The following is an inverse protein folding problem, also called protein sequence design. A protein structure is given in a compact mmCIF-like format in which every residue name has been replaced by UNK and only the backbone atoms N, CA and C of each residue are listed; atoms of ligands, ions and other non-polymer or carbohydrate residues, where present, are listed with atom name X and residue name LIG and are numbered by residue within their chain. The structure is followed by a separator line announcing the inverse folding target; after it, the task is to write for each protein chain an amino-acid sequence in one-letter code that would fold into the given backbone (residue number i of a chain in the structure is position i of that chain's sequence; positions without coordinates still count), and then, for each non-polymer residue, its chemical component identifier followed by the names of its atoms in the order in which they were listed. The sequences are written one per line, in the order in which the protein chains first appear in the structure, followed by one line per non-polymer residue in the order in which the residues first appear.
data_IF_376118974044
#
_entry.id   IF_376118974044
#
_cell.length_a   1.000
_cell.length_b   1.000
_cell.length_c   1.000
_cell.angle_alpha   90.00
_cell.angle_beta   90.00
_cell.angle_gamma   90.00
#
_symmetry.space_group_name_H-M   'P 1'
#
loop_
_entity.id
_entity.type
_entity.pdbx_description
1 polymer ?
#
# COMPACT_ATOMS: atom_id res chain seq x y z
N UNK A 1 -1.46 -7.74 -21.69
CA UNK A 1 -1.69 -8.51 -20.14
C UNK A 1 -2.75 -9.83 -20.40
N UNK A 2 -3.18 -9.45 -21.38
CA UNK A 2 -5.17 -10.49 -21.92
C UNK A 2 -4.79 -11.30 -22.77
N UNK A 3 -3.67 -10.83 -23.44
CA UNK A 3 -2.65 -12.07 -24.14
C UNK A 3 -1.76 -13.17 -23.46
N UNK A 4 -1.26 -12.45 -22.28
CA UNK A 4 -0.36 -13.28 -21.01
C UNK A 4 -1.18 -13.80 -20.51
N UNK A 5 -2.78 -13.62 -20.43
CA UNK A 5 -3.43 -14.70 -19.05
C UNK A 5 -4.02 -15.36 -19.86
N UNK A 6 -4.35 -15.57 -21.05
CA UNK A 6 -4.66 -16.73 -22.44
C UNK A 6 -3.76 -17.90 -21.98
N UNK A 7 -2.02 -17.35 -21.73
CA UNK A 7 -1.11 -18.23 -22.41
C UNK A 7 -0.91 -19.02 -21.02
N UNK A 8 -1.66 -18.85 -19.94
CA UNK A 8 -1.26 -19.54 -18.59
C UNK A 8 -1.68 -21.07 -18.95
N UNK A 9 -0.70 -21.97 -18.04
CA UNK A 9 -1.30 -23.29 -18.87
C UNK A 9 -1.80 -23.86 -17.80
N UNK A 10 -2.72 -23.52 -16.37
CA UNK A 10 -3.26 -24.31 -15.76
C UNK A 10 -5.14 -23.76 -15.85
N UNK A 11 -5.69 -24.69 -15.60
CA UNK A 11 -6.87 -24.59 -15.11
C UNK A 11 -7.10 -24.59 -13.17
N UNK A 12 -7.83 -23.74 -13.04
CA UNK A 12 -8.45 -23.45 -11.90
C UNK A 12 -9.53 -23.40 -11.28
N UNK A 13 -10.13 -24.11 -10.04
CA UNK A 13 -11.27 -24.60 -9.74
C UNK A 13 -12.16 -23.41 -8.73
N UNK A 14 -13.16 -23.78 -8.58
CA UNK A 14 -14.16 -22.61 -7.21
C UNK A 14 -13.83 -22.98 -6.02
N UNK A 15 -13.35 -22.51 -4.90
CA UNK A 15 -13.32 -23.42 -3.78
C UNK A 15 -11.73 -23.06 -4.00
N UNK A 16 -10.70 -23.08 -4.80
CA UNK A 16 -9.36 -22.69 -4.86
C UNK A 16 -8.74 -21.40 -4.33
N UNK A 17 -7.51 -21.27 -3.39
CA UNK A 17 -6.95 -20.04 -3.67
C UNK A 17 -5.37 -20.18 -3.78
N UNK A 18 -4.52 -19.31 -4.26
CA UNK A 18 -3.51 -19.07 -4.48
C UNK A 18 -2.67 -17.62 -3.69
N UNK A 19 -1.31 -18.17 -3.92
CA UNK A 19 -0.58 -17.21 -3.08
C UNK A 19 0.42 -16.76 -4.27
N UNK A 20 0.89 -15.49 -4.38
CA UNK A 20 1.78 -15.13 -5.40
C UNK A 20 2.76 -14.25 -4.97
N UNK A 21 3.84 -14.72 -5.05
CA UNK A 21 5.18 -13.85 -5.08
C UNK A 21 5.51 -12.72 -6.58
N UNK A 22 5.02 -11.82 -6.22
CA UNK A 22 5.11 -10.72 -7.07
C UNK A 22 6.01 -10.10 -7.29
N UNK A 23 6.79 -9.91 -9.01
CA UNK A 23 7.81 -8.71 -9.16
C UNK A 23 7.14 -7.56 -9.72
N UNK A 24 7.87 -6.46 -10.24
CA UNK A 24 7.40 -5.72 -11.43
C UNK A 24 7.25 -6.39 -12.40
N UNK A 25 6.93 -7.13 -13.16
CA UNK A 25 7.01 -7.62 -14.16
C UNK A 25 4.96 -7.77 -14.97
N UNK A 26 5.30 -8.12 -16.24
CA UNK A 26 3.88 -7.99 -17.16
C UNK A 26 3.35 -9.69 -16.81
N UNK A 27 4.14 -10.57 -16.40
CA UNK A 27 3.80 -11.93 -16.00
C UNK A 27 3.14 -12.00 -14.74
N UNK A 28 4.08 -11.40 -13.45
CA UNK A 28 3.05 -10.55 -11.95
C UNK A 28 1.84 -10.71 -12.77
N UNK A 29 1.41 -9.31 -12.85
CA UNK A 29 0.39 -8.90 -13.54
C UNK A 29 -0.68 -9.65 -14.64
N UNK A 30 -0.04 -10.64 -14.86
CA UNK A 30 -0.95 -10.95 -15.79
C UNK A 30 -1.41 -12.51 -14.88
N UNK A 31 -0.48 -12.94 -14.15
CA UNK A 31 -0.78 -14.11 -12.90
C UNK A 31 -2.18 -13.36 -12.14
N UNK A 32 -2.00 -12.37 -11.67
CA UNK A 32 -2.68 -11.36 -10.72
C UNK A 32 -4.18 -11.42 -11.23
N UNK A 33 -4.38 -11.12 -13.17
CA UNK A 33 -5.41 -11.00 -13.55
C UNK A 33 -6.06 -12.07 -13.73
N UNK A 34 -5.17 -13.21 -14.21
CA UNK A 34 -5.72 -14.71 -14.39
C UNK A 34 -6.49 -15.13 -13.09
N UNK A 35 -6.30 -15.20 -11.86
CA UNK A 35 -6.28 -16.01 -10.49
C UNK A 35 -8.15 -14.73 -9.87
N UNK A 36 -7.56 -13.46 -10.70
CA UNK A 36 -9.15 -12.58 -10.55
C UNK A 36 -10.07 -12.57 -11.44
N UNK A 37 -9.69 -13.04 -12.85
CA UNK A 37 -10.82 -14.15 -13.66
C UNK A 37 -11.59 -14.93 -13.29
N UNK A 38 -11.11 -16.10 -12.93
CA UNK A 38 -11.33 -16.93 -12.25
C UNK A 38 -11.93 -17.64 -11.05
N UNK A 39 -11.88 -16.27 -10.22
CA UNK A 39 -12.94 -16.15 -9.33
C UNK A 39 -11.97 -16.88 -8.17
N UNK A 40 -10.62 -16.92 -7.83
CA UNK A 40 -9.64 -17.68 -7.20
C UNK A 40 -9.06 -16.56 -6.10
N UNK A 41 -9.19 -16.34 -4.51
CA UNK A 41 -8.42 -15.58 -4.18
C UNK A 41 -7.52 -15.45 -4.34
N UNK A 42 -7.04 -14.33 -4.01
CA UNK A 42 -4.93 -14.61 -4.36
C UNK A 42 -4.36 -13.96 -3.16
N UNK A 43 -3.77 -14.53 -2.40
CA UNK A 43 -2.64 -13.64 -1.59
C UNK A 43 -1.07 -13.23 -2.44
N UNK A 44 -1.23 -11.55 -2.18
CA UNK A 44 -0.13 -11.18 -3.14
C UNK A 44 0.74 -10.10 -2.68
N UNK A 45 2.10 -11.50 -2.36
CA UNK A 45 3.17 -10.87 -1.29
C UNK A 45 4.39 -10.63 -2.42
N UNK A 46 5.27 -9.79 -2.04
CA UNK A 46 6.57 -9.45 -2.47
C UNK A 46 7.18 -10.53 -2.51
N UNK A 47 7.72 -10.55 -3.85
CA UNK A 47 8.70 -11.38 -4.57
C UNK A 47 9.76 -11.45 -3.62
N UNK A 48 10.16 -10.15 -2.99
CA UNK A 48 11.62 -9.97 -2.46
C UNK A 48 11.51 -10.32 -0.71
N UNK A 49 10.23 -10.96 -0.68
CA UNK A 49 9.94 -11.24 1.14
C UNK A 49 11.43 -12.31 1.82
N UNK A 50 11.10 -12.10 2.59
CA UNK A 50 12.24 -13.65 3.21
C UNK A 50 11.72 -14.62 3.30
N UNK A 51 12.00 -15.98 3.05
CA UNK A 51 11.56 -17.36 2.97
C UNK A 51 10.69 -17.48 4.56
N UNK A 52 11.63 -16.97 5.01
CA UNK A 52 10.87 -17.37 6.33
C UNK A 52 9.37 -16.89 6.51
N UNK A 53 9.70 -15.75 6.28
CA UNK A 53 8.09 -14.77 6.21
C UNK A 53 7.00 -15.57 5.02
N UNK A 54 7.64 -16.15 3.61
CA UNK A 54 6.55 -16.75 3.14
C UNK A 54 6.27 -17.73 3.88
N UNK A 55 7.24 -18.74 4.11
CA UNK A 55 6.95 -19.71 5.14
C UNK A 55 5.39 -20.01 5.85
N UNK A 56 5.49 -18.56 6.71
CA UNK A 56 4.40 -18.54 7.50
C UNK A 56 3.27 -18.00 6.77
N UNK A 57 2.98 -17.34 5.38
CA UNK A 57 1.88 -17.36 4.83
C UNK A 57 1.45 -18.40 4.65
N UNK A 58 2.28 -19.25 3.64
CA UNK A 58 1.96 -21.06 3.45
C UNK A 58 1.25 -21.77 4.25
N UNK A 59 1.60 -21.52 5.52
CA UNK A 59 1.27 -22.34 6.87
C UNK A 59 0.15 -22.42 7.15
N UNK A 60 0.00 -20.84 7.30
CA UNK A 60 -1.33 -20.01 8.07
C UNK A 60 -2.35 -20.62 6.96
N UNK A 61 -1.96 -20.00 5.61
CA UNK A 61 -3.28 -20.16 4.69
C UNK A 61 -3.33 -21.16 3.88
N UNK A 62 -2.26 -21.86 3.57
CA UNK A 62 -2.30 -23.46 2.82
C UNK A 62 -2.87 -22.93 1.38
N UNK A 63 -2.53 -22.23 0.40
CA UNK A 63 -3.14 -21.99 -0.55
C UNK A 63 -3.13 -23.38 -1.14
N UNK A 64 -3.61 -23.33 -2.44
CA UNK A 64 -3.98 -24.82 -3.11
C UNK A 64 -2.84 -24.20 -4.57
N UNK A 65 -2.61 -23.34 -4.57
CA UNK A 65 -1.25 -22.61 -6.02
C UNK A 65 -0.83 -21.95 -5.39
N UNK A 66 0.76 -22.27 -5.28
CA UNK A 66 1.81 -21.50 -5.18
C UNK A 66 3.00 -21.01 -6.51
N UNK A 67 2.73 -19.48 -6.14
CA UNK A 67 3.39 -19.21 -7.77
C UNK A 67 4.56 -17.94 -7.48
N UNK A 68 5.45 -18.05 -7.96
CA UNK A 68 6.99 -17.65 -7.62
C UNK A 68 7.80 -17.22 -8.67
N UNK A 69 8.42 -16.41 -8.85
CA UNK A 69 9.86 -16.43 -9.76
C UNK A 69 10.71 -17.53 -10.03
N UNK A 70 10.48 -17.76 -11.20
CA UNK A 70 11.78 -18.94 -11.11
C UNK A 70 13.50 -19.13 -10.47
N UNK A 71 13.70 -17.47 -10.65
CA UNK A 71 15.23 -16.90 -10.21
C UNK A 71 14.88 -17.42 -8.86
N UNK A 72 13.67 -17.36 -8.18
CA UNK A 72 14.11 -17.10 -6.54
C UNK A 72 14.15 -18.89 -5.98
N UNK A 73 15.50 -19.00 -5.52
CA UNK A 73 16.08 -20.31 -5.41
C UNK A 73 15.23 -20.66 -4.03
N UNK A 74 14.27 -20.97 -4.22
CA UNK A 74 13.50 -22.15 -3.30
C UNK A 74 14.24 -23.12 -3.09
N UNK A 75 14.47 -23.96 -2.28
CA UNK A 75 14.86 -25.14 -1.89
C UNK A 75 13.53 -25.98 -3.11
N UNK A 76 14.91 -27.13 -4.12
CA UNK A 76 13.78 -27.32 -4.74
C UNK A 76 13.42 -28.75 -4.41
N UNK A 77 12.06 -28.44 -4.75
CA UNK A 77 11.27 -30.22 -4.64
C UNK A 77 11.37 -31.36 -5.51
N UNK A 78 12.52 -32.03 -5.07
CA UNK A 78 12.64 -33.74 -5.49
C UNK A 78 11.29 -34.02 -4.94
N UNK A 79 10.48 -34.45 -5.96
CA UNK A 79 9.09 -35.43 -5.42
C UNK A 79 9.85 -37.11 -4.80
N UNK A 80 9.68 -36.90 -3.49
CA UNK A 80 10.03 -38.23 -2.98
C UNK A 80 8.35 -38.39 -1.85
N UNK A 81 7.90 -39.91 -2.51
CA UNK A 81 6.25 -39.94 -2.22
C UNK A 81 6.78 -40.17 -0.48
N UNK A 82 6.41 -39.87 0.02
CA UNK A 82 6.27 -40.35 1.85
C UNK A 82 6.04 -39.13 2.65
N UNK A 83 4.90 -39.33 3.09
CA UNK A 83 4.23 -38.85 4.23
C UNK A 83 4.90 -37.60 5.07
N UNK A 84 3.48 -36.22 4.87
CA UNK A 84 3.90 -35.12 5.56
C UNK A 84 4.46 -35.50 7.35
N UNK A 85 4.93 -35.79 7.42
CA UNK A 85 5.26 -35.74 9.36
C UNK A 85 5.71 -34.36 9.67
N UNK A 86 5.11 -33.61 10.61
CA UNK A 86 5.09 -32.65 10.94
C UNK A 86 6.02 -31.60 11.62
N UNK A 87 7.32 -32.04 11.35
CA UNK A 87 8.59 -32.02 11.86
C UNK A 87 9.23 -31.30 10.04
N UNK A 88 9.03 -31.58 8.85
CA UNK A 88 9.40 -31.22 7.82
C UNK A 88 8.74 -29.93 7.41
N UNK A 89 9.49 -29.05 6.83
CA UNK A 89 9.32 -27.81 5.99
C UNK A 89 8.38 -27.73 4.93
N UNK A 90 7.26 -26.86 5.33
CA UNK A 90 5.67 -27.73 4.26
C UNK A 90 6.07 -26.82 2.99
N UNK A 91 6.81 -26.54 2.14
CA UNK A 91 7.02 -26.58 1.05
C UNK A 91 7.24 -27.60 0.73
N UNK A 92 7.53 -28.88 1.21
CA UNK A 92 7.47 -30.16 0.60
C UNK A 92 6.16 -30.97 0.15
N UNK A 93 5.20 -30.24 0.25
CA UNK A 93 3.81 -30.47 0.28
C UNK A 93 3.34 -30.19 -1.77
N UNK A 94 4.11 -29.43 -1.80
CA UNK A 94 3.92 -28.41 -3.45
C UNK A 94 4.39 -29.44 -4.15
N UNK A 95 4.02 -29.84 -5.36
CA UNK A 95 5.01 -30.01 -6.69
C UNK A 95 4.84 -29.39 -7.72
N UNK A 96 5.75 -28.54 -8.44
CA UNK A 96 5.77 -28.12 -9.76
C UNK A 96 4.55 -28.39 -10.94
N UNK A 97 3.66 -28.00 -10.43
CA UNK A 97 2.59 -28.32 -12.02
C UNK A 97 2.99 -27.69 -13.49
N UNK A 98 3.37 -26.54 -13.62
CA UNK A 98 4.38 -25.82 -14.65
C UNK A 98 5.40 -25.22 -14.36
N UNK A 99 5.80 -24.37 -15.39
CA UNK A 99 6.74 -23.40 -15.86
C UNK A 99 5.83 -22.09 -16.63
N UNK A 100 6.21 -21.08 -16.98
CA UNK A 100 5.34 -20.47 -17.67
C UNK A 100 6.25 -19.11 -17.29
N UNK A 101 6.75 -18.48 -18.15
CA UNK A 101 7.17 -17.16 -18.43
C UNK A 101 8.17 -16.84 -17.32
N UNK A 102 9.18 -17.80 -16.88
CA UNK A 102 10.03 -17.22 -15.73
C UNK A 102 9.39 -17.15 -14.52
N UNK A 103 8.55 -17.97 -14.41
CA UNK A 103 7.36 -18.36 -13.61
C UNK A 103 7.23 -19.52 -12.79
N UNK A 104 7.43 -20.37 -11.94
CA UNK A 104 6.84 -21.45 -11.56
C UNK A 104 5.82 -21.63 -10.74
N UNK A 105 4.40 -22.71 -11.35
CA UNK A 105 3.49 -22.83 -10.80
C UNK A 105 3.33 -24.40 -9.73
N UNK A 106 3.33 -23.91 -8.70
CA UNK A 106 3.58 -25.08 -7.95
C UNK A 106 1.53 -25.73 -7.52
N UNK A 107 1.62 -26.66 -7.45
CA UNK A 107 -0.14 -27.22 -6.75
C UNK A 107 0.69 -28.14 -5.40
N UNK A 108 -0.36 -27.81 -4.61
CA UNK A 108 -0.47 -28.85 -3.67
C UNK A 108 -1.56 -29.86 -3.80
N UNK A 109 -0.67 -31.14 -3.93
CA UNK A 109 -1.84 -32.47 -4.39
C UNK A 109 -2.67 -32.55 -3.61
N UNK A 110 -3.94 -33.46 -4.32
CA UNK A 110 -5.35 -33.64 -3.61
C UNK A 110 -5.62 -34.23 -2.62
N UNK A 111 -4.18 -34.50 -1.47
CA UNK A 111 -4.41 -34.79 0.40
C UNK A 111 -5.34 -34.65 0.44
N UNK A 112 -6.46 -34.71 0.44
CA UNK A 112 -7.48 -34.57 1.62
C UNK A 112 -8.44 -33.22 1.92
N UNK A 113 -8.61 -32.10 0.48
CA UNK A 113 -9.01 -31.27 0.41
C UNK A 113 -10.48 -31.34 0.02
N UNK A 114 -11.35 -32.37 0.83
CA UNK A 114 -12.88 -31.81 -0.02
C UNK A 114 -13.26 -30.48 -0.20
N UNK A 115 -13.09 -29.90 -0.99
CA UNK A 115 -13.08 -28.24 -1.28
C UNK A 115 -14.99 -28.08 -1.13
N UNK A 116 -15.33 -28.10 -0.10
CA UNK A 116 -16.63 -27.77 0.62
C UNK A 116 -16.77 -26.31 1.76
N UNK A 117 -15.68 -25.31 1.10
CA UNK A 117 -16.07 -24.25 1.69
C UNK A 117 -16.13 -23.35 1.09
N UNK A 118 -17.22 -22.35 0.73
CA UNK A 118 -17.73 -21.46 0.38
C UNK A 118 -16.89 -20.16 0.55
N UNK A 119 -15.98 -19.62 0.10
CA UNK A 119 -15.15 -18.13 0.03
C UNK A 119 -16.79 -16.98 0.39
N UNK A 120 -15.62 -16.14 1.16
CA UNK A 120 -16.56 -14.83 1.75
C UNK A 120 -16.85 -14.11 0.38
N UNK A 121 -18.51 -14.16 0.11
CA UNK A 121 -18.94 -13.54 -1.22
C UNK A 121 -17.78 -12.72 -2.21
N UNK A 122 -17.36 -12.59 -2.94
CA UNK A 122 -16.73 -11.83 -4.16
C UNK A 122 -15.53 -11.52 -3.35
N UNK A 123 -14.78 -12.12 -2.02
CA UNK A 123 -13.11 -12.24 -2.05
C UNK A 123 -12.52 -12.56 -3.36
N UNK A 124 -11.52 -11.48 -3.35
CA UNK A 124 -10.57 -11.74 -4.46
C UNK A 124 -9.14 -11.57 -4.19
N UNK A 125 -8.79 -10.89 -3.21
CA UNK A 125 -7.58 -10.65 -3.07
C UNK A 125 -6.97 -10.29 -1.97
N UNK A 126 -5.91 -10.82 -1.11
CA UNK A 126 -5.56 -10.48 0.45
C UNK A 126 -3.68 -9.86 0.22
N UNK A 127 -3.98 -8.51 0.62
CA UNK A 127 -2.79 -8.10 0.97
C UNK A 127 -2.30 -7.47 2.66
N UNK A 128 -0.72 -7.68 2.96
CA UNK A 128 -0.38 -7.49 4.16
C UNK A 128 -0.14 -6.17 4.03
N UNK A 129 -0.74 -5.95 5.11
CA UNK A 129 -0.48 -4.54 6.22
C UNK A 129 1.24 -3.89 6.59
N UNK A 130 1.58 -3.54 6.49
CA UNK A 130 3.16 -3.19 6.86
C UNK A 130 3.01 -2.09 8.13
N UNK A 131 1.92 -2.69 8.79
CA UNK A 131 1.69 -2.59 10.15
C UNK A 131 2.45 -3.11 11.77
N UNK A 132 2.71 -2.20 12.27
CA UNK A 132 4.05 -2.47 13.29
C UNK A 132 3.77 -3.71 14.38
N UNK A 133 2.72 -4.43 14.34
CA UNK A 133 2.14 -5.56 14.95
C UNK A 133 2.42 -7.16 14.98
N UNK A 134 3.97 -7.42 14.08
CA UNK A 134 4.26 -8.48 13.99
C UNK A 134 3.28 -9.76 13.82
N UNK A 135 2.18 -9.48 13.16
CA UNK A 135 0.70 -10.79 12.63
C UNK A 135 1.05 -10.59 11.33
N UNK A 136 0.41 -12.24 10.69
CA UNK A 136 -0.07 -12.33 9.84
C UNK A 136 -1.39 -11.64 9.04
N UNK A 137 -1.68 -10.43 9.74
CA UNK A 137 -2.79 -10.56 9.48
C UNK A 137 -3.01 -9.59 7.90
N UNK A 138 -3.70 -10.29 6.73
CA UNK A 138 -3.88 -9.59 5.64
C UNK A 138 -5.57 -8.86 5.83
N UNK A 139 -5.37 -8.07 4.62
CA UNK A 139 -6.82 -6.92 4.06
C UNK A 139 -7.01 -7.91 3.13
N UNK A 140 -8.72 -8.02 3.78
CA UNK A 140 -9.40 -8.93 2.40
C UNK A 140 -10.34 -7.63 1.54
N UNK A 141 -10.11 -8.01 0.45
CA UNK A 141 -10.69 -7.26 -1.06
C UNK A 141 -11.35 -7.83 -1.76
N UNK A 142 -12.79 -7.23 -2.07
CA UNK A 142 -13.50 -7.77 -3.11
C UNK A 142 -13.14 -7.27 -4.15
N UNK A 143 -13.57 -8.20 -5.69
CA UNK A 143 -13.74 -7.43 -6.78
C UNK A 143 -14.09 -5.99 -7.24
N UNK A 144 -15.36 -6.02 -6.61
CA UNK A 144 -15.88 -4.90 -6.15
C UNK A 144 -14.87 -3.45 -5.83
N UNK A 145 -14.18 -4.19 -4.90
CA UNK A 145 -13.51 -3.17 -3.84
C UNK A 145 -12.37 -2.40 -4.91
N UNK A 146 -12.01 -3.43 -5.70
CA UNK A 146 -11.08 -3.29 -6.41
C UNK A 146 -11.52 -2.37 -7.71
N UNK A 147 -12.49 -2.76 -8.13
CA UNK A 147 -13.47 -1.60 -9.43
C UNK A 147 -13.49 -0.32 -8.84
N UNK A 148 -14.12 -0.46 -7.98
CA UNK A 148 -14.63 0.72 -7.30
C UNK A 148 -13.66 2.27 -7.36
N UNK A 149 -12.28 1.43 -6.22
CA UNK A 149 -11.19 2.20 -6.45
C UNK A 149 -10.81 2.94 -7.70
N UNK A 150 -10.53 1.72 -8.45
CA UNK A 150 -10.00 1.92 -10.02
C UNK A 150 -10.78 3.20 -10.70
N UNK A 151 -11.60 2.80 -10.75
CA UNK A 151 -12.91 3.74 -11.02
C UNK A 151 -12.72 4.96 -10.68
N UNK A 152 -12.47 5.49 -9.08
CA UNK A 152 -12.34 6.76 -8.66
C UNK A 152 -11.11 7.62 -8.86
N UNK A 153 -10.30 5.92 -9.16
CA UNK A 153 -8.67 7.04 -9.12
C UNK A 153 -8.46 7.37 -10.46
N UNK A 154 -9.24 7.05 -11.66
CA UNK A 154 -9.09 7.26 -12.98
C UNK A 154 -9.97 8.19 -13.01
N UNK A 155 -10.84 8.51 -12.64
CA UNK A 155 -11.80 9.76 -12.81
C UNK A 155 -11.15 10.88 -11.97
N UNK A 156 -10.50 10.42 -10.76
CA UNK A 156 -9.85 11.84 -9.83
C UNK A 156 -8.84 12.37 -11.37
N UNK A 157 -8.05 11.17 -11.54
CA UNK A 157 -6.55 11.93 -12.05
C UNK A 157 -6.70 11.98 -13.50
N UNK A 158 -8.14 12.02 -14.02
CA UNK A 158 -8.25 12.54 -14.94
C UNK A 158 -7.81 11.62 -15.98
N UNK A 159 -7.47 10.01 -16.40
CA UNK A 159 -7.20 9.41 -17.23
C UNK A 159 -8.11 8.75 -17.74
N UNK A 160 -7.06 8.46 -19.07
CA UNK A 160 -8.13 7.58 -20.37
C UNK A 160 -7.74 6.85 -21.06
N UNK A 161 -7.45 5.89 -22.12
CA UNK A 161 -6.97 5.08 -23.03
C UNK A 161 -5.85 5.58 -23.66
N UNK A 162 -5.28 6.74 -23.10
CA UNK A 162 -3.74 7.84 -23.67
C UNK A 162 -3.18 7.79 -22.84
N UNK A 163 -3.28 6.82 -21.26
CA UNK A 163 -2.45 7.03 -20.82
C UNK A 163 -1.28 6.31 -20.60
N UNK A 164 0.16 6.62 -20.47
CA UNK A 164 1.03 5.43 -20.27
C UNK A 164 1.75 5.29 -19.00
N UNK A 165 1.04 4.57 -17.69
CA UNK A 165 1.67 5.29 -16.27
C UNK A 165 3.06 4.19 -16.02
N UNK A 166 4.24 4.41 -15.46
CA UNK A 166 5.58 4.10 -15.15
C UNK A 166 5.17 3.10 -13.74
N UNK A 167 5.35 2.09 -14.11
CA UNK A 167 5.25 0.99 -13.01
C UNK A 167 6.45 1.08 -12.18
N UNK A 168 6.86 1.66 -11.19
CA UNK A 168 7.59 1.60 -10.65
C UNK A 168 7.91 1.59 -9.05
N UNK A 169 6.77 1.38 -8.41
CA UNK A 169 6.38 0.86 -6.83
C UNK A 169 6.07 -0.66 -6.86
N UNK A 170 6.15 -1.65 -6.03
CA UNK A 170 5.68 -2.96 -6.03
C UNK A 170 4.40 -3.25 -6.25
N UNK A 171 3.95 -4.35 -7.27
CA UNK A 171 3.09 -4.27 -7.36
C UNK A 171 1.91 -4.96 -6.49
N UNK A 172 2.64 -5.81 -5.34
CA UNK A 172 2.26 -6.22 -4.11
C UNK A 172 1.83 -5.43 -3.41
N UNK A 173 2.43 -3.61 -3.16
CA UNK A 173 1.97 -2.48 -2.77
C UNK A 173 0.46 -2.53 -2.74
N UNK A 174 -0.31 -1.81 -2.12
CA UNK A 174 -1.30 -1.38 -2.71
C UNK A 174 -1.65 -0.01 -3.60
N UNK A 175 -0.48 0.91 -3.14
CA UNK A 175 -0.66 2.22 -4.36
C UNK A 175 0.17 1.55 -5.64
N UNK A 176 1.39 0.83 -5.62
CA UNK A 176 1.46 0.32 -6.88
C UNK A 176 0.32 -0.53 -7.46
N UNK A 177 -0.02 -1.39 -6.88
CA UNK A 177 -1.34 -2.16 -7.39
C UNK A 177 -2.25 -1.39 -7.93
N UNK A 178 -3.19 -0.39 -7.60
CA UNK A 178 -3.65 0.75 -7.70
C UNK A 178 -3.82 1.67 -8.95
N UNK A 179 -1.74 1.50 -9.20
CA UNK A 179 -1.51 2.55 -11.02
C UNK A 179 -1.84 1.50 -11.52
N UNK A 180 -1.31 -0.17 -11.49
CA UNK A 180 -2.01 -1.13 -12.42
C UNK A 180 -3.61 -0.83 -12.39
N UNK A 181 -4.43 -1.15 -11.64
CA UNK A 181 -5.64 -1.59 -11.93
C UNK A 181 -6.27 -0.19 -11.97
N UNK A 182 -6.17 0.97 -12.07
CA UNK A 182 -6.66 2.06 -12.54
C UNK A 182 -6.51 2.45 -14.08
N UNK A 183 -4.99 2.47 -14.62
CA UNK A 183 -4.37 2.23 -15.74
C UNK A 183 -5.20 1.14 -16.89
N UNK A 184 -5.49 -0.13 -16.42
CA UNK A 184 -6.37 -0.80 -16.73
C UNK A 184 -7.50 -0.53 -17.26
N UNK A 185 -7.77 0.05 -15.95
CA UNK A 185 -9.25 0.38 -16.13
C UNK A 185 -10.00 1.70 -16.89
N UNK A 186 -8.80 2.53 -16.85
CA UNK A 186 -9.06 3.25 -18.06
C UNK A 186 -8.64 3.50 -19.33
N UNK A 187 -8.45 1.77 -19.66
CA UNK A 187 -7.49 1.48 -21.05
C UNK A 187 -6.39 1.44 -21.64
N UNK A 188 -5.60 2.34 -20.43
CA UNK A 188 -4.07 2.61 -20.80
C UNK A 188 -2.86 1.86 -20.54
N UNK A 189 -1.78 2.12 -20.92
CA UNK A 189 -0.56 1.45 -21.09
C UNK A 189 0.15 1.13 -19.53
N UNK A 190 0.61 -0.01 -19.41
CA UNK A 190 1.52 -0.06 -18.27
C UNK A 190 3.01 0.24 -19.04
N UNK A 191 4.00 0.76 -18.32
CA UNK A 191 5.27 1.01 -18.75
C UNK A 191 6.04 0.36 -17.51
N UNK A 192 6.83 -0.66 -17.98
CA UNK A 192 7.38 -1.72 -16.75
C UNK A 192 8.94 -2.22 -17.01
N UNK A 193 9.76 -1.38 -17.00
CA UNK A 193 10.79 -1.19 -17.08
C UNK A 193 11.76 -2.15 -16.57
N UNK A 194 12.43 -2.85 -17.26
CA UNK A 194 13.33 -4.04 -16.69
C UNK A 194 14.37 -3.50 -15.33
N UNK A 195 14.79 -2.47 -14.93
CA UNK A 195 15.67 -1.93 -14.51
C UNK A 195 14.89 -1.19 -13.36
N UNK A 196 15.33 -1.10 -12.15
CA UNK A 196 14.98 0.21 -10.98
C UNK A 196 15.50 1.59 -11.20
N UNK A 197 14.75 2.09 -10.47
CA UNK A 197 14.61 3.44 -10.41
C UNK A 197 16.67 4.57 -10.14
N UNK A 198 17.09 3.67 -10.09
CA UNK A 198 19.12 3.52 -9.77
C UNK A 198 19.39 3.77 -10.92
N UNK A 199 19.32 2.86 -11.70
CA UNK A 199 19.51 2.51 -13.37
C UNK A 199 19.18 3.59 -14.61
N UNK A 200 20.35 4.55 -14.81
CA UNK A 200 19.83 5.06 -16.19
C UNK A 200 19.11 4.43 -16.96
N UNK A 201 18.78 3.08 -17.68
CA UNK A 201 17.99 2.22 -18.32
C UNK A 201 16.53 2.90 -18.04
N UNK A 202 16.17 2.17 -16.78
CA UNK A 202 14.67 2.44 -16.49
C UNK A 202 14.69 3.94 -16.98
N UNK A 203 15.19 5.42 -17.00
CA UNK A 203 14.36 6.18 -17.46
C UNK A 203 14.09 6.57 -18.91
N UNK A 204 15.40 6.01 -19.36
CA UNK A 204 15.49 5.67 -21.26
C UNK A 204 14.08 5.11 -21.62
N UNK A 205 14.11 3.86 -21.04
CA UNK A 205 12.54 3.45 -21.38
C UNK A 205 11.97 3.72 -21.30
N UNK A 206 11.48 4.63 -20.18
CA UNK A 206 10.42 5.41 -19.96
C UNK A 206 10.06 6.43 -20.66
N UNK A 207 11.16 7.77 -21.35
CA UNK A 207 11.11 8.62 -21.94
C UNK A 207 11.03 8.04 -23.38
N UNK A 208 11.81 6.98 -23.67
CA UNK A 208 11.52 6.49 -24.97
C UNK A 208 9.84 5.68 -25.43
N UNK A 209 9.67 5.42 -24.50
CA UNK A 209 8.00 4.45 -24.49
C UNK A 209 7.08 6.02 -24.35
N UNK A 210 7.46 7.18 -23.97
CA UNK A 210 6.59 8.27 -24.06
C UNK A 210 5.87 8.36 -22.31
N UNK A 211 6.16 7.99 -21.48
CA UNK A 211 5.59 7.90 -20.06
C UNK A 211 4.39 9.04 -19.77
N UNK A 212 3.77 9.04 -19.73
CA UNK A 212 2.50 10.07 -19.88
C UNK A 212 2.34 10.38 -18.31
N UNK A 213 2.75 9.21 -17.17
CA UNK A 213 2.36 9.02 -15.71
C UNK A 213 3.43 8.74 -14.89
N UNK A 214 4.23 9.52 -14.28
CA UNK A 214 5.22 9.18 -12.64
C UNK A 214 4.68 8.67 -11.30
N UNK A 215 4.28 7.77 -10.69
CA UNK A 215 3.76 7.95 -9.26
C UNK A 215 5.14 7.80 -8.46
N UNK A 216 5.14 7.91 -7.09
CA UNK A 216 6.24 7.13 -5.97
C UNK A 216 5.61 7.81 -4.76
N UNK A 217 5.64 7.07 -3.60
CA UNK A 217 6.20 7.53 -2.48
C UNK A 217 7.12 8.79 -2.22
N UNK A 218 7.02 9.79 -1.39
CA UNK A 218 7.25 11.09 -1.27
C UNK A 218 9.12 10.14 -0.89
N UNK A 219 9.66 9.55 -0.51
CA UNK A 219 10.41 8.87 -0.74
C UNK A 219 11.52 8.90 -1.80
N UNK A 220 10.57 7.99 -2.52
CA UNK A 220 11.06 7.67 -4.50
C UNK A 220 10.54 9.36 -4.98
N UNK A 221 10.22 10.54 -4.31
CA UNK A 221 10.75 11.53 -5.25
C UNK A 221 12.00 12.59 -4.73
N UNK A 222 12.27 12.08 -3.23
CA UNK A 222 13.64 12.18 -2.67
C UNK A 222 14.84 11.91 -3.57
N UNK A 223 14.69 10.81 -4.11
CA UNK A 223 15.74 10.01 -4.96
C UNK A 223 15.43 10.84 -6.22
N UNK A 224 14.34 10.49 -6.85
CA UNK A 224 13.85 11.41 -8.15
C UNK A 224 14.87 13.13 -8.15
N UNK A 225 14.45 13.60 -7.26
CA UNK A 225 15.36 14.73 -7.53
C UNK A 225 16.73 14.70 -6.60
N UNK A 226 17.31 13.80 -6.08
CA UNK A 226 19.12 13.64 -6.15
C UNK A 226 19.40 12.72 -7.48
N UNK A 227 19.01 12.28 -8.22
CA UNK A 227 18.79 11.43 -9.69
C UNK A 227 19.14 12.78 -10.84
N UNK A 228 18.07 13.65 -10.45
CA UNK A 228 18.36 14.52 -11.88
C UNK A 228 17.39 14.29 -12.47
N UNK A 229 16.18 13.35 -12.21
CA UNK A 229 14.84 12.27 -13.00
C UNK A 229 14.27 13.85 -14.12
N UNK A 230 13.95 14.70 -13.00
CA UNK A 230 13.63 15.82 -14.04
C UNK A 230 14.37 16.65 -14.62
N UNK A 231 15.74 16.48 -15.03
CA UNK A 231 16.26 17.60 -15.71
C UNK A 231 16.30 16.73 -17.19
N UNK A 232 15.45 15.42 -17.48
CA UNK A 232 14.92 14.76 -18.79
C UNK A 232 13.92 15.59 -19.10
N UNK A 233 13.98 15.17 -20.47
CA UNK A 233 13.09 15.59 -21.75
C UNK A 233 11.56 15.06 -21.79
N UNK A 234 10.70 14.45 -20.71
CA UNK A 234 9.49 13.37 -20.77
C UNK A 234 8.54 14.21 -21.36
N UNK A 235 8.35 14.20 -22.99
CA UNK A 235 7.88 15.16 -23.69
C UNK A 235 6.07 14.68 -23.77
N UNK A 236 5.94 13.65 -23.27
CA UNK A 236 4.52 13.31 -22.94
C UNK A 236 3.63 13.01 -21.44
N UNK A 237 4.59 13.59 -20.66
CA UNK A 237 4.49 13.45 -19.41
C UNK A 237 3.44 14.84 -18.94
N UNK A 238 2.16 14.26 -18.34
CA UNK A 238 1.01 14.98 -17.88
C UNK A 238 1.05 15.13 -16.85
N UNK A 239 1.60 13.96 -15.30
CA UNK A 239 1.20 13.84 -14.23
C UNK A 239 1.89 13.16 -13.58
N UNK A 240 2.17 13.91 -12.22
CA UNK A 240 3.21 13.33 -11.22
C UNK A 240 1.84 12.77 -10.04
N UNK A 241 2.30 11.44 -9.25
CA UNK A 241 1.39 11.21 -8.66
C UNK A 241 1.90 10.81 -6.96
N UNK A 242 1.52 11.22 -5.78
CA UNK A 242 2.28 11.03 -4.61
C UNK A 242 0.94 10.66 -3.66
N UNK A 243 1.55 9.36 -3.11
CA UNK A 243 0.56 9.60 -1.63
C UNK A 243 1.75 8.21 -0.84
N UNK A 244 1.56 7.72 -0.15
CA UNK A 244 2.03 6.55 0.99
C UNK A 244 2.74 7.41 2.18
N UNK A 245 3.02 8.19 2.68
CA UNK A 245 3.83 9.38 3.88
C UNK A 245 3.56 10.46 3.65
N UNK A 246 4.35 10.72 5.10
CA UNK A 246 3.93 12.33 4.74
C UNK A 246 5.12 12.83 3.91
N UNK A 247 4.74 13.96 3.05
CA UNK A 247 5.96 14.57 2.70
C UNK A 247 6.17 15.85 2.94
N UNK A 248 7.26 15.87 3.49
CA UNK A 248 8.31 17.28 3.91
C UNK A 248 7.38 18.53 2.56
N UNK A 249 7.39 19.59 3.19
CA UNK A 249 7.38 21.08 2.20
C UNK A 249 7.98 20.77 1.62
N UNK A 250 9.48 21.24 2.11
CA UNK A 250 10.46 21.59 0.80
C UNK A 250 10.23 19.89 -0.43
N UNK A 251 9.91 19.62 -0.38
CA UNK A 251 10.03 18.09 -1.56
C UNK A 251 8.53 18.88 -2.51
N UNK A 252 7.29 18.92 -1.33
CA UNK A 252 6.03 19.43 -2.67
C UNK A 252 6.56 20.62 -3.18
N UNK A 253 7.34 21.61 -2.88
CA UNK A 253 7.96 23.35 -3.43
C UNK A 253 8.74 23.11 -4.71
N UNK A 254 9.62 22.19 -4.43
CA UNK A 254 9.99 21.47 -5.71
C UNK A 254 9.60 21.04 -6.81
N UNK A 255 8.12 19.85 -6.41
CA UNK A 255 7.58 19.31 -7.37
C UNK A 255 6.52 20.08 -7.79
N UNK A 256 6.04 21.17 -7.27
CA UNK A 256 5.05 22.05 -7.99
C UNK A 256 5.58 22.56 -8.80
N UNK A 257 7.17 23.42 -8.45
CA UNK A 257 7.82 23.80 -9.25
C UNK A 257 8.72 23.04 -10.76
N UNK A 258 8.93 21.92 -10.80
CA UNK A 258 9.06 20.80 -11.51
C UNK A 258 7.43 21.12 -12.32
N UNK A 259 6.71 21.01 -11.75
CA UNK A 259 4.96 20.46 -12.73
C UNK A 259 4.89 21.38 -13.00
N UNK A 260 4.74 23.08 -12.50
CA UNK A 260 4.84 24.37 -13.52
C UNK A 260 5.60 24.51 -14.58
N UNK A 261 6.98 24.33 -14.52
CA UNK A 261 7.83 24.77 -15.37
C UNK A 261 7.43 23.36 -16.89
N UNK A 262 6.99 22.17 -16.62
CA UNK A 262 6.62 21.48 -17.56
C UNK A 262 5.45 21.45 -18.08
N UNK A 263 4.57 22.05 -17.48
CA UNK A 263 3.06 22.36 -17.37
C UNK A 263 2.34 21.14 -17.40
N UNK A 264 2.69 20.12 -16.09
CA UNK A 264 2.07 18.79 -15.69
C UNK A 264 0.87 18.75 -14.52
N UNK A 265 0.02 17.87 -14.36
CA UNK A 265 -0.27 18.04 -12.70
C UNK A 265 0.27 17.47 -11.89
N UNK A 266 0.75 17.93 -11.00
CA UNK A 266 0.63 17.09 -9.54
C UNK A 266 -0.53 16.96 -8.91
N UNK A 267 -0.79 15.66 -8.68
CA UNK A 267 -1.49 14.94 -7.39
C UNK A 267 -1.24 14.59 -6.49
N UNK A 268 -1.29 15.11 -4.74
CA UNK A 268 -1.28 14.91 -4.04
C UNK A 268 -2.56 13.87 -3.38
N UNK A 269 -2.13 13.20 -2.77
CA UNK A 269 -3.12 11.62 -2.81
C UNK A 269 -2.49 11.06 -1.02
N UNK A 270 -3.77 10.46 -1.05
CA UNK A 270 -4.36 10.10 0.59
C UNK A 270 -4.89 8.71 0.32
N UNK A 271 -4.63 7.78 1.21
CA UNK A 271 -5.19 6.17 1.56
C UNK A 271 -4.06 4.92 2.36
N UNK A 272 -5.18 4.25 2.54
CA UNK A 272 -4.48 3.03 3.35
C UNK A 272 -5.53 2.07 2.64
N UNK A 273 -4.26 0.67 2.73
CA UNK A 273 -4.59 -0.43 1.74
C UNK A 273 -5.92 -1.20 2.23
N UNK A 274 -6.71 -0.53 3.65
CA UNK A 274 -7.92 -0.89 4.35
C UNK A 274 -9.36 -0.26 3.36
N UNK A 275 -8.55 0.81 2.69
CA UNK A 275 -9.60 1.64 1.63
C UNK A 275 -9.39 1.14 -0.09
N UNK A 276 -8.45 -0.32 -0.17
CA UNK A 276 -8.31 -0.57 -1.47
C UNK A 276 -6.67 -0.09 -1.76
N UNK A 277 -7.03 1.46 -1.18
CA UNK A 277 -5.89 2.28 -2.05
C UNK A 277 -6.01 3.64 -1.63
N UNK A 278 -7.08 4.19 -2.40
CA UNK A 278 -7.31 5.92 -1.99
C UNK A 278 -8.79 6.64 -1.70
N UNK A 279 -8.02 7.45 -0.64
CA UNK A 279 -9.72 8.32 -0.16
C UNK A 279 -9.43 9.30 -0.15
N UNK A 280 -8.27 10.04 -0.94
CA UNK A 280 -8.45 11.73 -1.28
C UNK A 280 -7.44 11.84 -2.04
N UNK A 281 -7.93 12.94 -3.18
CA UNK A 281 -6.71 13.26 -4.15
C UNK A 281 -7.13 14.64 -4.42
N UNK A 282 -6.06 15.58 -4.82
CA UNK A 282 -6.20 16.42 -5.57
C UNK A 282 -4.73 16.85 -6.38
N UNK A 283 -5.30 17.78 -7.35
CA UNK A 283 -4.40 18.80 -8.02
C UNK A 283 -3.27 19.88 -7.29
N UNK A 284 -2.21 19.74 -6.59
CA UNK A 284 -1.59 20.52 -5.67
C UNK A 284 -1.24 22.03 -6.96
N UNK A 285 -0.67 21.36 -8.36
CA UNK A 285 -1.13 22.83 -8.81
C UNK A 285 -2.43 23.56 -9.04
N UNK A 286 -2.96 23.07 -9.05
CA UNK A 286 -4.12 23.89 -8.92
C UNK A 286 -5.14 24.53 -7.97
N UNK A 287 -4.72 24.28 -6.85
CA UNK A 287 -4.74 24.68 -5.27
C UNK A 287 -3.43 24.96 -4.88
N UNK A 288 -2.22 25.67 -4.95
CA UNK A 288 -0.93 26.32 -4.45
C UNK A 288 -0.89 26.13 -2.91
N UNK A 289 -2.47 27.22 -2.81
CA UNK A 289 -2.57 27.62 -0.91
C UNK A 289 -2.99 26.22 -0.14
N UNK A 290 -3.33 25.06 -0.71
CA UNK A 290 -3.85 23.89 -0.13
C UNK A 290 -2.55 22.86 -0.08
N UNK A 291 -1.24 23.26 0.17
CA UNK A 291 0.10 22.42 0.10
C UNK A 291 0.31 21.67 1.27
N UNK A 292 -0.09 21.90 2.53
CA UNK A 292 -0.50 20.54 3.57
C UNK A 292 -1.53 19.82 3.08
N UNK A 293 -2.39 19.94 2.65
CA UNK A 293 -3.61 19.55 2.74
C UNK A 293 -3.27 17.91 1.89
N UNK A 294 -3.66 16.59 2.01
CA UNK A 294 -4.03 15.61 1.18
C UNK A 294 -5.07 15.86 0.09
N UNK A 295 -5.95 16.61 -0.05
CA UNK A 295 -7.13 16.92 -1.09
C UNK A 295 -8.22 16.22 -0.38
N UNK A 296 -9.13 16.09 -1.66
CA UNK A 296 -10.79 16.17 -1.07
C UNK A 296 -10.76 14.53 -1.17
N UNK A 297 -11.85 14.47 -0.73
CA UNK A 297 -12.15 12.97 -0.80
C UNK A 297 -12.88 11.74 -2.71
N UNK A 298 -12.12 11.56 -2.69
CA UNK A 298 -12.05 11.30 -4.37
C UNK A 298 -13.79 10.59 -4.50
N UNK A 299 -14.39 10.34 -5.69
CA UNK A 299 -15.57 9.99 -6.46
C UNK A 299 -16.35 8.66 -5.72
N UNK A 300 -17.26 8.81 -5.03
CA UNK A 300 -17.91 7.65 -4.46
C UNK A 300 -17.69 7.34 -3.43
N UNK A 301 -17.00 8.13 -2.14
CA UNK A 301 -16.62 8.63 -1.47
C UNK A 301 -17.46 9.07 -0.01
N UNK A 302 -17.05 9.52 0.71
CA UNK A 302 -17.47 10.51 2.15
C UNK A 302 -16.36 10.08 3.60
N UNK A 303 -15.85 11.58 3.38
CA UNK A 303 -15.34 12.01 4.64
C UNK A 303 -16.19 12.88 5.66
N UNK A 304 -15.68 11.80 7.24
CA UNK A 304 -16.19 12.95 8.26
C UNK A 304 -15.23 12.85 9.33
N UNK A 305 -15.05 13.77 10.15
CA UNK A 305 -14.53 13.70 11.27
C UNK A 305 -15.07 13.05 12.25
N UNK A 306 -14.69 11.82 13.24
CA UNK A 306 -15.63 11.56 14.32
C UNK A 306 -14.73 12.05 15.62
N UNK A 307 -15.28 12.46 16.76
CA UNK A 307 -14.86 12.79 17.91
C UNK A 307 -14.44 14.24 17.68
N UNK A 308 -14.39 15.00 16.75
CA UNK A 308 -13.80 16.33 17.12
C UNK A 308 -13.86 17.22 17.93
N UNK A 309 -12.33 17.48 18.10
CA UNK A 309 -12.49 18.87 19.33
C UNK A 309 -12.99 20.17 19.06
N UNK A 310 -13.03 20.86 19.63
CA UNK A 310 -12.62 22.26 19.68
C UNK A 310 -12.50 23.07 18.32
N UNK A 311 -10.78 22.48 18.02
CA UNK A 311 -10.30 22.87 16.36
C UNK A 311 -10.87 22.36 14.94
N UNK A 312 -11.72 21.22 15.39
CA UNK A 312 -12.84 20.34 14.69
C UNK A 312 -11.69 18.91 14.18
N UNK A 313 -10.58 18.96 14.95
CA UNK A 313 -9.42 17.80 15.02
C UNK A 313 -10.00 16.51 15.49
N UNK A 314 -9.57 15.59 14.82
CA UNK A 314 -10.69 14.55 15.08
C UNK A 314 -10.19 13.04 14.53
N UNK A 315 -10.49 11.69 14.35
CA UNK A 315 -10.43 10.63 13.59
C UNK A 315 -10.72 10.90 12.44
N UNK A 316 -10.30 10.15 11.50
CA UNK A 316 -10.67 10.15 9.75
C UNK A 316 -11.77 8.94 9.70
N UNK A 317 -12.71 9.36 9.35
CA UNK A 317 -13.28 8.40 8.89
C UNK A 317 -14.08 8.18 7.62
N UNK A 318 -13.64 7.17 7.23
CA UNK A 318 -14.12 7.03 5.50
C UNK A 318 -15.30 6.21 4.97
N UNK A 319 -16.02 6.53 4.12
CA UNK A 319 -17.31 5.63 3.81
C UNK A 319 -17.17 6.09 2.29
N UNK A 320 -17.29 4.27 1.47
CA UNK A 320 -17.07 3.82 0.06
C UNK A 320 -16.75 2.33 -0.17
N UNK A 321 -17.49 2.54 -1.65
CA UNK A 321 -17.15 1.18 -1.89
C UNK A 321 -15.61 0.36 -2.35
N UNK A 322 -15.32 0.78 -2.00
CA UNK A 322 -13.45 0.57 -2.14
C UNK A 322 -13.17 0.31 -0.08
N UNK A 323 -13.73 0.10 0.62
CA UNK A 323 -13.54 -0.29 1.95
C UNK A 323 -13.60 -1.84 1.97
N UNK A 324 -12.70 -2.17 2.32
CA UNK A 324 -12.11 -3.72 2.51
C UNK A 324 -13.52 -4.44 3.49
N UNK A 325 -13.05 -6.06 3.12
CA UNK A 325 -14.10 -6.85 3.89
C UNK A 325 -13.31 -6.84 5.58
N UNK A 326 -12.62 -6.71 5.84
CA UNK A 326 -12.26 -6.68 7.12
C UNK A 326 -10.58 -7.39 7.27
N UNK A 327 -10.10 -7.57 8.24
CA UNK A 327 -9.02 -8.49 8.42
C UNK A 327 -8.84 -9.96 8.22
N UNK A 328 -7.81 -11.07 7.69
CA UNK A 328 -7.82 -12.00 8.06
C UNK A 328 -6.29 -12.25 8.93
N UNK A 329 -6.68 -12.87 9.86
CA UNK A 329 -5.68 -13.73 10.33
C UNK A 329 -5.11 -15.07 10.55
N UNK A 330 -5.96 -15.71 9.58
CA UNK A 330 -6.32 -17.28 9.71
C UNK A 330 -6.82 -17.90 8.66
N UNK A 331 -6.75 -18.88 7.80
CA UNK A 331 -7.20 -19.62 6.97
C UNK A 331 -8.72 -19.36 6.99
N UNK A 332 -9.16 -19.95 8.12
CA UNK A 332 -10.60 -20.18 8.65
C UNK A 332 -11.40 -19.11 8.64
N UNK A 333 -11.14 -17.87 8.50
CA UNK A 333 -11.87 -16.21 8.31
C UNK A 333 -12.16 -15.96 6.65
N UNK A 334 -11.57 -16.68 6.26
CA UNK A 334 -11.34 -16.74 4.41
C UNK A 334 -13.15 -17.00 4.11
N UNK A 335 -13.77 -18.22 4.88
CA UNK A 335 -14.85 -19.09 4.49
C UNK A 335 -15.75 -18.39 5.18
N UNK A 336 -17.22 -18.56 4.81
CA UNK A 336 -18.69 -18.19 5.67
C UNK A 336 -19.11 -19.49 5.76
N UNK A 337 -19.19 -19.62 7.19
CA UNK A 337 -20.07 -20.54 7.85
C UNK A 337 -21.11 -20.61 7.69
N UNK A 338 -22.08 -21.12 7.99
CA UNK A 338 -23.80 -21.23 6.75
C UNK A 338 -24.54 -20.50 8.40
N UNK A 339 -23.87 -20.13 9.76
CA UNK A 339 -24.09 -19.24 10.67
C UNK A 339 -24.18 -17.94 10.64
N UNK A 340 -22.95 -17.39 9.79
CA UNK A 340 -22.73 -15.84 9.86
C UNK A 340 -22.99 -15.20 8.74
N UNK A 341 -24.01 -14.59 8.42
CA UNK A 341 -24.54 -13.68 7.81
C UNK A 341 -22.77 -12.33 7.86
N UNK A 342 -22.06 -12.10 6.63
CA UNK A 342 -21.00 -11.80 6.86
C UNK A 342 -21.64 -10.04 6.29
N UNK A 343 -22.03 -8.86 7.79
CA UNK A 343 -22.29 -7.71 6.95
C UNK A 343 -20.97 -6.74 6.64
N UNK A 344 -20.83 -6.39 5.28
CA UNK A 344 -19.89 -5.72 4.28
C UNK A 344 -20.35 -4.54 5.09
N UNK A 345 -19.21 -3.47 5.51
CA UNK A 345 -18.96 -2.17 6.05
C UNK A 345 -18.46 -1.55 5.33
N UNK A 346 -19.18 -0.64 4.68
CA UNK A 346 -18.93 0.47 3.95
C UNK A 346 -17.98 1.77 4.50
N UNK A 347 -18.07 1.63 6.05
CA UNK A 347 -17.71 2.36 6.96
C UNK A 347 -15.97 2.14 7.14
N UNK A 348 -14.88 2.97 7.01
CA UNK A 348 -13.76 2.73 7.68
C UNK A 348 -13.30 3.99 8.68
N UNK A 349 -13.31 3.26 10.25
CA UNK A 349 -12.06 4.70 10.74
C UNK A 349 -10.44 4.55 10.55
N UNK A 350 -10.05 5.04 9.81
CA UNK A 350 -9.05 5.04 9.82
C UNK A 350 -7.93 4.98 10.58
N UNK A 351 -7.96 5.13 12.38
CA UNK A 351 -6.31 5.36 12.54
C UNK A 351 -5.88 6.28 12.70
N UNK A 352 -6.25 7.22 11.57
CA UNK A 352 -5.52 8.27 11.34
C UNK A 352 -6.24 10.01 12.15
N UNK A 353 -5.72 10.69 12.01
CA UNK A 353 -5.99 12.27 13.21
C UNK A 353 -6.01 13.15 11.92
N UNK A 354 -6.72 13.71 11.96
CA UNK A 354 -6.91 15.44 11.02
C UNK A 354 -8.32 16.20 11.34
N UNK A 355 -8.59 16.81 10.20
CA UNK A 355 -9.77 17.93 10.33
C UNK A 355 -9.98 18.45 8.58
N UNK A 356 -11.25 18.60 8.24
CA UNK A 356 -11.54 19.40 7.09
C UNK A 356 -11.73 20.72 7.03
N UNK A 357 -11.00 21.38 6.49
CA UNK A 357 -11.09 22.91 6.53
C UNK A 357 -12.62 23.15 5.47
N UNK A 358 -13.08 24.33 5.62
CA UNK A 358 -14.04 24.63 4.64
C UNK A 358 -14.52 24.53 3.46
N UNK A 359 -13.43 24.37 2.63
CA UNK A 359 -13.50 24.22 1.39
C UNK A 359 -13.37 22.49 0.86
N UNK A 360 -13.43 21.75 1.99
CA UNK A 360 -13.76 20.29 1.72
C UNK A 360 -12.33 19.81 1.78
N UNK A 361 -10.83 20.51 1.64
CA UNK A 361 -10.28 19.92 2.03
C UNK A 361 -9.59 18.78 3.15
N UNK A 362 -8.56 17.95 3.22
CA UNK A 362 -8.31 16.85 4.34
C UNK A 362 -7.05 17.08 4.45
N UNK A 363 -6.35 17.71 5.93
CA UNK A 363 -5.34 17.70 6.67
C UNK A 363 -5.34 16.54 7.77
N UNK A 364 -3.95 16.12 7.11
CA UNK A 364 -3.54 14.65 8.77
C UNK A 364 -3.13 15.41 9.66
N UNK A 365 -3.09 15.27 10.90
CA UNK A 365 -2.61 15.80 11.67
C UNK A 365 -1.51 14.56 12.74
N UNK A 366 -1.42 13.62 12.29
CA UNK A 366 -0.75 12.33 12.76
C UNK A 366 -2.00 10.81 12.80
N UNK A 367 -1.38 9.79 13.68
CA UNK A 367 -2.07 8.70 14.25
C UNK A 367 -2.87 8.71 15.43
N UNK A 368 -4.25 7.92 15.25
CA UNK A 368 -5.01 8.01 16.62
C UNK A 368 -4.22 7.15 17.78
N UNK A 369 -3.04 6.17 17.58
CA UNK A 369 -2.83 5.08 18.41
C UNK A 369 -1.25 6.28 18.67
N UNK A 370 -1.13 7.14 18.40
CA UNK A 370 0.32 8.15 18.60
C UNK A 370 0.27 9.16 19.25
N UNK A 371 -0.66 9.28 20.32
CA UNK A 371 -0.99 10.49 21.47
C UNK A 371 -0.40 9.48 22.69
N UNK A 372 0.26 10.78 23.36
CA UNK A 372 0.72 10.43 25.28
C UNK A 372 -0.59 11.02 25.74
N UNK A 373 -0.95 10.55 26.90
CA UNK A 373 -1.88 11.43 27.66
C UNK A 373 -0.82 11.49 28.65
N UNK A 374 -0.47 13.36 28.95
CA UNK A 374 0.32 13.41 29.91
C UNK A 374 -0.45 14.78 30.54
N UNK A 375 -0.05 14.48 32.10
CA UNK A 375 -1.19 15.42 32.86
C UNK A 375 -3.10 15.69 32.42
N UNK A 376 -3.19 14.16 31.66
CA UNK A 376 -4.57 14.59 31.52
C UNK A 376 -4.61 15.45 30.04
N UNK A 377 -3.78 15.84 29.53
CA UNK A 377 -3.96 16.29 27.91
C UNK A 377 -3.89 15.35 26.81
N UNK A 378 -3.99 15.36 25.99
CA UNK A 378 -3.76 14.46 24.64
C UNK A 378 -2.16 15.40 24.18
N UNK A 379 -0.91 14.48 23.30
CA UNK A 379 -0.20 14.99 23.22
C UNK A 379 -0.26 14.13 21.89
N UNK A 380 -0.36 14.87 20.80
CA UNK A 380 0.30 14.01 19.14
C UNK A 380 1.91 13.63 19.03
N UNK A 381 2.19 12.07 19.23
CA UNK A 381 3.49 11.99 18.82
C UNK A 381 4.58 12.73 17.80
N UNK A 382 3.59 12.55 16.31
CA UNK A 382 3.76 12.56 15.17
C UNK A 382 4.08 13.73 14.91
N UNK A 383 3.30 15.22 15.72
CA UNK A 383 3.56 16.52 15.75
C UNK A 383 4.40 16.95 16.51
N UNK A 384 4.68 16.47 17.66
CA UNK A 384 5.59 16.84 18.55
C UNK A 384 6.88 16.03 18.07
N UNK A 385 7.11 14.97 17.08
CA UNK A 385 7.92 14.90 16.70
C UNK A 385 8.76 15.88 15.11
N UNK A 386 7.62 15.61 14.56
CA UNK A 386 8.04 17.03 13.29
C UNK A 386 8.10 18.85 13.66
N UNK A 387 7.74 18.45 14.98
CA UNK A 387 8.08 20.29 15.34
C UNK A 387 9.52 20.48 16.25
N UNK A 388 9.82 19.21 17.04
CA UNK A 388 11.05 19.44 17.45
C UNK A 388 12.04 18.83 16.49
N UNK A 389 12.01 18.59 15.75
CA UNK A 389 12.91 18.02 14.18
C UNK A 389 12.98 19.20 14.00
N UNK A 390 12.22 20.31 13.05
CA UNK A 390 12.66 21.30 13.01
C UNK A 390 13.15 22.59 13.95
N UNK A 391 12.82 22.06 14.75
CA UNK A 391 13.18 23.25 15.55
C UNK A 391 14.80 23.09 16.13
N UNK A 392 15.54 22.24 15.43
CA UNK A 392 16.87 21.21 16.37
C UNK A 392 17.46 21.07 14.72
N UNK A 393 17.04 21.16 13.32
CA UNK A 393 17.32 20.72 12.15
C UNK A 393 18.09 19.26 12.14
N UNK A 394 17.31 18.04 12.89
CA UNK A 394 17.59 17.16 12.97
C UNK A 394 16.51 16.09 12.46
N UNK A 395 16.35 14.93 12.54
CA UNK A 395 15.34 13.70 12.67
C UNK A 395 15.50 13.72 13.68
N UNK A 396 14.02 13.51 14.38
CA UNK A 396 13.69 13.14 15.28
C UNK A 396 12.44 12.06 15.68
N UNK A 397 12.69 11.57 17.09
CA UNK A 397 11.72 10.01 17.19
C UNK A 397 10.76 10.40 18.44
N UNK A 398 9.21 10.98 18.42
CA UNK A 398 9.01 11.05 20.08
C UNK A 398 7.99 9.38 19.90
N UNK A 399 8.41 8.62 21.55
CA UNK A 399 7.29 7.74 21.46
C UNK A 399 6.86 7.64 22.73
N UNK A 400 6.07 6.32 23.10
CA UNK A 400 5.70 6.42 24.27
C UNK A 400 6.56 5.46 24.97
N UNK A 401 7.02 5.59 26.23
CA UNK A 401 7.84 5.02 27.31
C UNK A 401 6.91 5.16 28.54
N UNK A 402 7.43 4.32 29.52
CA UNK A 402 7.20 3.94 30.58
C UNK A 402 8.73 3.73 31.58
N UNK A 403 8.40 4.59 32.82
CA UNK A 403 9.29 4.30 34.32
C UNK A 403 8.48 4.02 35.31
N UNK A 404 8.54 2.59 35.97
CA UNK A 404 7.60 1.77 36.62
C UNK A 404 5.95 2.47 35.67
N UNK A 405 5.37 2.91 36.75
CA UNK A 405 3.39 2.75 36.52
C UNK A 405 3.81 4.64 35.72
N UNK A 406 4.69 5.58 35.46
CA UNK A 406 4.76 6.45 35.14
C UNK A 406 4.75 6.62 33.54
N UNK A 407 3.97 6.96 32.82
CA UNK A 407 3.62 7.42 31.36
C UNK A 407 4.88 8.57 31.58
N UNK A 408 5.86 7.89 30.38
CA UNK A 408 6.38 9.65 29.83
C UNK A 408 6.42 9.26 28.21
N UNK A 409 7.03 10.49 27.81
CA UNK A 409 7.68 10.47 26.16
C UNK A 409 9.18 10.52 25.91
N UNK A 410 9.28 9.93 25.43
CA UNK A 410 10.68 9.19 25.26
C UNK A 410 11.16 10.17 23.55
N UNK A 411 12.07 11.05 23.78
CA UNK A 411 12.22 11.75 22.43
C UNK A 411 14.30 11.79 22.02
N UNK A 412 14.08 10.90 20.73
CA UNK A 412 15.08 10.14 20.53
C UNK A 412 15.55 11.35 18.96
N UNK A 413 16.80 11.81 19.09
CA UNK A 413 16.89 12.44 17.89
C UNK A 413 18.53 11.61 17.10
N UNK A 414 19.33 12.31 16.33
CA UNK A 414 20.35 12.00 15.34
C UNK A 414 21.81 12.35 15.88
N UNK A 415 21.31 13.55 16.84
CA UNK A 415 22.50 13.97 17.64
C UNK A 415 22.08 14.18 19.03
N UNK A 416 22.98 13.95 20.13
CA UNK A 416 22.81 14.50 21.42
C UNK A 416 22.42 15.74 21.92
N UNK A 417 21.33 15.80 22.39
CA UNK A 417 20.84 16.63 23.05
C UNK A 417 21.51 17.38 23.88
N UNK A 418 21.88 18.87 24.03
CA UNK A 418 22.72 19.52 24.80
C UNK A 418 21.36 20.23 25.88
N UNK A 419 21.64 20.68 27.22
CA UNK A 419 20.75 21.50 27.96
C UNK A 419 20.27 22.93 27.24
N UNK A 420 20.74 23.24 26.34
CA UNK A 420 20.12 24.01 25.51
C UNK A 420 18.36 23.39 24.54
N UNK A 421 18.85 22.35 24.10
CA UNK A 421 18.01 21.74 23.80
C UNK A 421 16.87 21.25 24.70
N UNK A 422 16.61 20.79 25.80
CA UNK A 422 15.75 20.57 26.86
C UNK A 422 14.85 21.55 27.15
N UNK A 423 15.58 22.34 27.26
CA UNK A 423 15.44 24.28 27.92
C UNK A 423 13.88 24.40 26.79
N UNK A 424 14.35 24.48 25.53
CA UNK A 424 14.07 24.65 23.90
C UNK A 424 12.72 23.53 24.21
N UNK A 425 12.92 22.90 24.29
CA UNK A 425 11.96 21.65 23.91
C UNK A 425 10.29 22.24 25.51
N UNK A 426 10.85 21.74 26.42
CA UNK A 426 10.37 22.01 27.59
C UNK A 426 9.58 23.75 27.73
N UNK A 427 10.33 24.58 27.00
CA UNK A 427 9.61 25.98 26.54
C UNK A 427 8.26 26.10 25.89
N UNK A 428 8.81 25.28 24.65
CA UNK A 428 7.71 25.02 23.64
C UNK A 428 6.66 24.27 23.94
N UNK A 429 6.85 23.16 24.88
CA UNK A 429 5.79 22.29 25.35
C UNK A 429 5.92 21.94 26.95
N UNK A 430 5.77 22.97 28.19
CA UNK A 430 5.35 23.36 29.06
C UNK A 430 4.86 21.88 29.90
N UNK A 431 3.71 20.92 28.88
CA UNK A 431 3.36 19.74 29.47
C UNK A 431 4.32 18.98 29.95
N UNK A 432 5.10 18.80 28.89
CA UNK A 432 6.22 18.15 29.27
C UNK A 432 7.30 18.05 30.46
N UNK A 433 7.28 18.98 31.28
CA UNK A 433 7.66 18.96 32.56
C UNK A 433 6.99 18.18 33.82
N UNK A 434 6.01 17.36 33.21
CA UNK A 434 5.39 16.73 34.00
C UNK A 434 6.02 15.13 34.88
#
# INVERSE_FOLDING_TARGET
IISLIRTIPISVHKGQHALLLADNSAESIALYGFFLKNNVPLILLNASMRDEQVQEYMDEYRPQWFVYPKNRNLPQYSGGQNECSENRKRYQCYETACEWNGYVIASRGNAGFELTYHWLEDLALLIPTSGSTGGRRLVMLTKANLAANAKSIAESLRMDCTERSAVLMPVSYSYGLSVVNSTIYAGGCLLIPETDIFHKECWDYLEENRVTAISGVPYAYEWYRKLHVFDRTFEALRLMTTAGGAMSRSIKEYLLQEAERRNVDLAVMYGQTEATARISSFFLNEHPDKIDSVGTVIPGGKLTISRADENGCGEIVYEGKNVFLGYAHSLNQLFITEQESYKYTVLRYTGDAGYIDGDGYLYITGRMNRYAKICGQRVGLDELQTEIGKMFGQKVAAVMTADGEREMIGIFGTKEPDAAWERRVLQRYPILRG
#
